data_IF_134455828346
#
_entry.id   IF_134455828346
#
_cell.length_a   1.000
_cell.length_b   1.000
_cell.length_c   1.000
_cell.angle_alpha   90.00
_cell.angle_beta   90.00
_cell.angle_gamma   90.00
#
_symmetry.space_group_name_H-M   'P 1'
#
loop_
_entity.id
_entity.type
_entity.pdbx_description
1 polymer ?
#
# COMPACT_ATOMS: atom_id res chain seq x y z
N UNK A 1 6.59 1.28 26.55
CA UNK A 1 6.11 1.71 25.17
C UNK A 1 5.53 2.53 24.39
N UNK A 2 5.00 3.68 25.00
CA UNK A 2 4.17 4.68 24.92
C UNK A 2 4.56 5.91 24.77
N UNK A 3 6.00 5.89 25.23
CA UNK A 3 7.32 6.98 25.45
C UNK A 3 7.76 7.17 23.98
N UNK A 4 7.90 6.14 23.53
CA UNK A 4 8.81 5.60 21.92
C UNK A 4 7.57 6.09 20.99
N UNK A 5 7.01 5.74 20.89
CA UNK A 5 5.69 6.56 20.28
C UNK A 5 5.26 7.81 20.07
N UNK A 6 5.38 8.60 21.04
CA UNK A 6 5.22 9.68 21.32
C UNK A 6 6.65 10.40 20.68
N UNK A 7 7.26 9.80 21.44
CA UNK A 7 8.66 10.76 20.97
C UNK A 7 9.34 11.08 19.40
N UNK A 8 9.15 9.54 18.68
CA UNK A 8 9.16 8.80 16.99
C UNK A 8 7.71 10.18 16.22
N UNK A 9 6.28 10.11 16.77
CA UNK A 9 5.59 10.92 16.43
C UNK A 9 5.93 12.68 16.77
N UNK A 10 6.37 13.04 17.50
CA UNK A 10 6.87 14.33 17.79
C UNK A 10 7.88 14.83 16.69
N UNK A 11 9.16 14.00 16.25
CA UNK A 11 9.90 13.89 15.58
C UNK A 11 9.49 14.21 14.43
N UNK A 12 8.92 13.42 14.04
CA UNK A 12 8.12 13.04 12.41
C UNK A 12 7.44 14.49 11.97
N UNK A 13 6.64 14.85 12.83
CA UNK A 13 5.80 15.82 12.75
C UNK A 13 6.14 17.26 12.21
N UNK A 14 7.41 17.47 12.36
CA UNK A 14 8.12 18.56 11.83
C UNK A 14 7.24 19.73 12.40
N UNK A 15 7.48 21.07 11.92
CA UNK A 15 6.60 22.06 11.47
C UNK A 15 5.14 22.15 11.56
N UNK A 16 4.58 21.07 10.26
CA UNK A 16 3.13 21.23 9.70
C UNK A 16 2.02 20.30 10.57
N UNK A 17 2.67 19.37 12.08
CA UNK A 17 1.54 19.43 13.04
C UNK A 17 2.00 20.56 14.25
N UNK A 18 1.26 21.63 13.95
CA UNK A 18 1.23 22.13 15.28
C UNK A 18 0.64 21.56 16.32
N UNK A 19 1.66 21.60 17.27
CA UNK A 19 1.12 21.29 19.15
C UNK A 19 -0.17 21.45 19.14
N UNK A 20 -1.25 20.36 19.09
CA UNK A 20 -2.94 20.47 18.91
C UNK A 20 -2.93 20.36 20.45
N UNK A 21 -3.41 21.14 21.21
CA UNK A 21 -3.70 21.11 22.87
C UNK A 21 -4.17 19.58 22.93
N UNK A 22 -4.81 18.77 22.00
CA UNK A 22 -5.56 17.93 22.14
C UNK A 22 -4.57 16.29 21.64
N UNK A 23 -3.33 16.51 21.27
CA UNK A 23 -2.52 15.75 21.25
C UNK A 23 -2.82 14.20 21.56
N UNK A 24 -3.36 13.23 20.91
CA UNK A 24 -3.20 11.97 21.53
C UNK A 24 -2.91 11.01 20.87
N UNK A 25 -2.95 9.78 21.23
CA UNK A 25 -1.77 8.43 21.24
C UNK A 25 -2.28 8.01 19.20
N UNK A 26 -3.70 8.45 19.23
CA UNK A 26 -4.41 8.19 17.92
C UNK A 26 -3.74 9.04 17.00
N UNK A 27 -3.33 10.87 17.76
CA UNK A 27 -2.05 11.53 16.67
C UNK A 27 -1.40 10.77 16.63
N UNK A 28 -0.18 10.42 17.55
CA UNK A 28 0.67 9.81 17.15
C UNK A 28 0.82 8.81 15.79
N UNK A 29 -0.28 8.00 16.42
CA UNK A 29 -0.32 6.78 15.00
C UNK A 29 -0.23 7.29 13.89
N UNK A 30 -1.22 8.50 13.40
CA UNK A 30 -1.99 9.20 12.51
C UNK A 30 -0.29 9.32 11.76
N UNK A 31 0.44 10.51 12.43
CA UNK A 31 1.56 11.02 12.17
C UNK A 31 2.45 10.25 11.37
N UNK A 32 2.78 9.06 12.13
CA UNK A 32 3.53 7.13 12.37
C UNK A 32 2.95 7.24 10.42
N UNK A 33 1.84 6.83 10.46
CA UNK A 33 1.33 6.25 9.41
C UNK A 33 0.97 7.26 7.73
N UNK A 34 0.47 8.60 8.13
CA UNK A 34 1.31 9.48 7.06
C UNK A 34 2.73 9.31 6.78
N UNK A 35 3.75 9.32 7.58
CA UNK A 35 4.82 9.53 7.35
C UNK A 35 5.29 8.13 6.48
N UNK A 36 4.83 6.98 7.08
CA UNK A 36 5.04 5.76 5.79
C UNK A 36 4.48 5.95 4.64
N UNK A 37 3.29 6.60 4.50
CA UNK A 37 2.34 6.43 3.39
C UNK A 37 3.17 7.22 2.67
N UNK A 38 3.29 8.56 2.69
CA UNK A 38 3.98 9.72 1.84
C UNK A 38 5.46 10.13 1.78
N UNK A 39 5.98 9.43 2.60
CA UNK A 39 7.30 10.59 2.94
C UNK A 39 8.61 9.67 2.69
N UNK A 40 8.36 8.37 3.89
CA UNK A 40 9.21 7.44 3.95
C UNK A 40 10.02 6.78 2.68
N UNK A 41 9.51 6.35 1.62
CA UNK A 41 9.80 5.83 0.88
C UNK A 41 10.86 6.92 -0.34
N UNK A 42 10.26 7.90 -0.34
CA UNK A 42 11.28 9.06 -0.94
C UNK A 42 12.16 9.54 -0.26
N UNK A 43 12.30 9.46 0.90
CA UNK A 43 13.44 9.79 2.33
C UNK A 43 14.60 8.28 1.92
N UNK A 44 13.91 6.96 1.75
CA UNK A 44 14.68 5.97 1.70
C UNK A 44 15.76 6.05 0.26
N UNK A 45 14.76 6.22 -0.34
CA UNK A 45 15.55 6.80 -1.69
C UNK A 45 16.81 7.52 -2.10
N UNK A 46 16.30 8.58 -1.43
CA UNK A 46 17.63 9.67 -1.35
C UNK A 46 18.87 9.23 -0.23
N UNK A 47 18.45 8.63 1.12
CA UNK A 47 19.14 8.45 1.90
C UNK A 47 20.31 6.79 1.08
N UNK A 48 19.88 6.23 0.13
CA UNK A 48 20.53 4.97 -0.14
C UNK A 48 20.75 5.48 -1.43
N UNK A 49 20.91 6.67 -2.19
CA UNK A 49 21.43 7.42 -3.48
C UNK A 49 20.76 5.95 -4.83
N UNK A 50 19.36 6.50 -4.58
CA UNK A 50 18.82 4.77 -5.52
C UNK A 50 19.39 3.75 -5.38
N UNK A 51 19.36 2.86 -4.40
CA UNK A 51 19.73 1.52 -4.38
C UNK A 51 19.04 1.56 -2.85
N UNK A 52 17.95 1.12 -2.90
CA UNK A 52 16.59 1.18 -1.39
C UNK A 52 16.89 -0.15 -1.59
N UNK A 53 17.21 -0.62 0.03
CA UNK A 53 17.37 -1.81 0.80
C UNK A 53 15.96 -2.12 0.85
N UNK A 54 14.58 -1.05 1.53
CA UNK A 54 13.44 -1.19 1.17
C UNK A 54 12.91 -1.60 -0.54
N UNK A 55 11.87 -2.11 -0.47
CA UNK A 55 10.96 -2.15 -2.21
C UNK A 55 9.86 -2.06 -2.10
N UNK A 56 9.31 -0.77 -2.24
CA UNK A 56 7.67 -0.99 -2.33
C UNK A 56 7.14 -1.65 -3.60
N UNK A 57 6.48 -2.13 -3.26
CA UNK A 57 5.15 -2.96 -4.26
C UNK A 57 4.17 -1.95 -3.98
N UNK A 58 3.42 -1.62 -5.08
CA UNK A 58 2.59 -0.76 -5.29
C UNK A 58 1.60 -0.82 -6.56
N UNK A 59 0.23 -1.05 -6.36
CA UNK A 59 -0.57 -0.79 -7.26
C UNK A 59 -1.20 0.05 -7.99
N UNK A 60 -0.09 1.39 -8.14
CA UNK A 60 -0.15 2.88 -9.03
C UNK A 60 -0.83 3.52 -7.67
N UNK A 61 -0.98 4.40 -8.72
CA UNK A 61 -1.51 5.78 -7.98
C UNK A 61 -3.02 6.08 -7.47
N UNK A 62 -3.95 4.81 -7.82
CA UNK A 62 -5.13 4.74 -7.03
C UNK A 62 -5.29 4.35 -5.62
N UNK A 63 -4.10 4.11 -5.33
CA UNK A 63 -3.77 3.96 -3.58
C UNK A 63 -4.28 2.22 -3.47
N UNK A 64 -4.40 1.48 -4.28
CA UNK A 64 -5.05 0.29 -4.26
C UNK A 64 -4.24 -0.62 -2.85
N UNK A 65 -2.98 -0.90 -3.37
CA UNK A 65 -1.93 -1.85 -2.52
C UNK A 65 -0.89 -1.25 -2.42
N UNK A 66 0.13 -1.26 -1.09
CA UNK A 66 1.42 -0.88 -0.80
C UNK A 66 1.64 -1.81 0.09
N UNK A 67 3.02 -2.01 -0.40
CA UNK A 67 3.87 -3.38 0.93
C UNK A 67 4.81 -2.90 0.48
N UNK A 68 5.63 -2.80 2.03
CA UNK A 68 7.42 -2.28 1.98
C UNK A 68 7.86 -3.86 2.24
N UNK A 69 8.86 -4.35 1.83
CA UNK A 69 9.66 -5.42 1.31
C UNK A 69 11.33 -5.13 1.75
N UNK A 70 11.56 -5.83 3.03
CA UNK A 70 13.19 -5.90 3.56
C UNK A 70 14.01 -6.57 2.21
N UNK A 71 14.86 -6.50 1.52
CA UNK A 71 15.42 -7.29 0.36
C UNK A 71 16.26 -7.60 1.83
N UNK A 72 17.11 -7.52 2.31
CA UNK A 72 17.96 -8.95 3.16
C UNK A 72 17.12 -9.64 4.04
N UNK A 73 15.98 -9.76 3.87
CA UNK A 73 14.69 -10.75 3.98
C UNK A 73 14.27 -11.11 3.03
N UNK A 74 14.54 -10.93 1.83
CA UNK A 74 13.97 -11.87 0.93
C UNK A 74 14.26 -12.87 0.60
N UNK A 75 12.96 -13.54 0.01
CA UNK A 75 13.17 -15.02 0.18
C UNK A 75 11.88 -15.40 -1.58
N UNK A 76 12.35 -16.77 -1.82
CA UNK A 76 11.85 -16.86 -3.04
C UNK A 76 10.22 -17.09 -3.17
N UNK A 77 9.74 -17.24 -1.92
CA UNK A 77 8.60 -17.19 -1.17
C UNK A 77 7.90 -15.79 -0.99
N UNK A 78 8.58 -14.53 -0.91
CA UNK A 78 8.54 -13.59 -0.41
C UNK A 78 7.02 -12.73 -0.97
N UNK A 79 7.18 -12.67 -2.89
CA UNK A 79 5.92 -12.35 -3.66
C UNK A 79 4.83 -13.00 -3.21
N UNK A 80 4.56 -14.66 -2.82
CA UNK A 80 4.13 -15.61 -2.53
C UNK A 80 3.02 -15.08 -1.19
N UNK A 81 3.88 -14.76 -0.17
CA UNK A 81 3.08 -14.56 1.22
C UNK A 81 2.77 -13.12 1.02
N UNK A 82 3.08 -12.14 -0.10
CA UNK A 82 2.33 -10.82 0.13
C UNK A 82 1.12 -10.98 -0.97
N UNK A 83 0.97 -11.93 -1.99
CA UNK A 83 0.13 -12.15 -2.45
C UNK A 83 -0.96 -12.91 -1.73
N UNK A 84 -0.74 -13.69 -0.84
CA UNK A 84 -1.51 -14.63 -0.25
C UNK A 84 -2.31 -14.26 1.29
N UNK A 85 -1.29 -13.20 2.03
CA UNK A 85 -1.42 -13.11 3.27
C UNK A 85 -1.75 -11.75 3.44
N UNK A 86 -1.18 -10.31 2.18
CA UNK A 86 -1.39 -9.12 2.31
C UNK A 86 -2.61 -8.83 1.16
N UNK A 87 -2.34 -9.15 0.12
CA UNK A 87 -2.94 -8.72 -0.95
C UNK A 87 -4.30 -9.00 -0.89
N UNK A 88 -4.34 -10.55 -1.25
CA UNK A 88 -5.62 -11.35 -1.42
C UNK A 88 -6.94 -10.51 0.10
N UNK A 89 -6.29 -10.50 1.50
CA UNK A 89 -7.19 -10.03 2.03
C UNK A 89 -7.95 -8.61 2.19
N UNK A 90 -7.10 -8.52 1.19
CA UNK A 90 -7.28 -6.61 1.44
C UNK A 90 -8.14 -6.24 0.09
N UNK A 91 -8.12 -7.22 -1.13
CA UNK A 91 -9.04 -7.43 -1.98
C UNK A 91 -10.09 -7.40 -1.57
N UNK A 92 -10.75 -8.68 -0.58
CA UNK A 92 -11.92 -9.16 -0.43
C UNK A 92 -12.29 -8.38 0.74
N UNK A 93 -11.50 -7.44 1.23
CA UNK A 93 -11.74 -6.57 2.52
C UNK A 93 -12.82 -5.45 1.73
N UNK A 94 -12.18 -4.82 0.36
CA UNK A 94 -12.67 -3.48 -0.11
C UNK A 94 -13.94 -4.20 -0.65
N UNK A 95 -14.30 -5.52 -1.51
CA UNK A 95 -14.98 -6.37 -2.16
C UNK A 95 -16.51 -6.07 -1.26
N UNK A 96 -16.05 -6.78 -0.02
CA UNK A 96 -16.89 -6.63 1.05
C UNK A 96 -17.71 -5.24 1.23
N UNK A 97 -16.93 -4.20 1.62
CA UNK A 97 -16.85 -2.52 1.94
C UNK A 97 -17.43 -2.26 0.65
N UNK A 98 -17.59 -2.83 -0.45
CA UNK A 98 -18.16 -2.05 -1.69
C UNK A 98 -19.47 -2.75 -1.55
N UNK A 99 -20.38 -4.09 -1.12
CA UNK A 99 -21.46 -4.69 -1.11
C UNK A 99 -22.05 -3.88 0.17
N UNK A 100 -21.21 -3.95 1.50
CA UNK A 100 -22.04 -2.71 2.33
C UNK A 100 -22.53 -1.74 2.35
N UNK A 101 -22.08 -0.71 1.88
CA UNK A 101 -22.13 0.50 1.20
C UNK A 101 -22.99 0.33 0.40
N UNK A 102 -23.13 -0.48 -1.25
CA UNK A 102 -24.08 -0.27 -1.74
C UNK A 102 -25.48 -0.49 -1.17
N UNK A 103 -25.48 -1.96 0.03
CA UNK A 103 -26.86 -2.53 0.91
C UNK A 103 -27.59 -1.26 1.24
N UNK A 104 -26.32 0.09 1.59
CA UNK A 104 -26.66 0.73 2.43
C UNK A 104 -27.12 1.93 1.67
N UNK A 105 -27.18 2.37 0.65
CA UNK A 105 -27.49 3.14 -0.31
C UNK A 105 -29.51 2.55 -0.78
N UNK A 106 -28.74 1.42 -1.27
CA UNK A 106 -29.96 1.25 -1.63
C UNK A 106 -31.48 0.89 -0.73
N UNK A 107 -30.96 0.50 1.00
CA UNK A 107 -31.99 0.97 1.73
C UNK A 107 -32.41 2.08 2.02
N UNK A 108 -31.75 3.27 1.99
CA UNK A 108 -31.81 4.29 1.72
C UNK A 108 -32.16 5.60 0.91
N UNK A 109 -32.31 5.29 -0.06
CA UNK A 109 -32.61 5.77 -1.47
C UNK A 109 -34.22 5.73 -1.67
N UNK A 110 -35.33 5.30 -0.59
CA UNK A 110 -36.73 6.15 -0.69
C UNK A 110 -36.83 7.09 0.32
N UNK A 111 -35.53 7.65 0.81
CA UNK A 111 -36.10 8.53 1.90
C UNK A 111 -35.74 9.71 1.53
N UNK A 112 -36.47 10.79 0.92
CA UNK A 112 -35.70 12.21 0.26
C UNK A 112 -34.68 12.92 1.33
N UNK A 113 -35.10 12.59 3.04
CA UNK A 113 -34.28 13.27 3.85
C UNK A 113 -32.78 13.05 3.52
N UNK A 114 -32.82 11.99 3.52
CA UNK A 114 -31.18 11.36 3.31
C UNK A 114 -30.16 11.00 1.69
N UNK A 115 -31.06 12.46 1.07
CA UNK A 115 -30.19 12.60 -0.36
C UNK A 115 -28.70 12.86 -0.22
N UNK A 116 -28.17 13.49 1.35
CA UNK A 116 -26.73 14.02 1.17
C UNK A 116 -25.59 12.95 1.33
N UNK A 117 -26.55 11.76 2.36
CA UNK A 117 -25.47 10.57 2.47
C UNK A 117 -26.17 9.83 1.76
N UNK A 118 -26.83 9.91 0.73
CA UNK A 118 -26.69 8.26 -0.57
C UNK A 118 -25.44 8.88 -1.45
N UNK A 119 -25.71 10.51 -1.77
CA UNK A 119 -24.79 10.90 -2.20
C UNK A 119 -22.93 10.96 -1.51
N UNK A 120 -22.72 10.99 -0.54
CA UNK A 120 -21.56 10.49 -0.39
C UNK A 120 -21.55 9.17 -0.29
N UNK A 121 -22.57 8.13 -0.07
CA UNK A 121 -21.76 6.76 -0.21
C UNK A 121 -21.53 6.33 -1.88
N UNK A 122 -22.48 6.82 -2.99
CA UNK A 122 -22.07 7.04 -4.09
C UNK A 122 -20.12 7.32 -4.38
N UNK A 123 -20.42 8.41 -3.97
CA UNK A 123 -18.63 8.85 -3.99
C UNK A 123 -17.79 8.03 -3.73
N UNK A 124 -17.98 7.02 -2.29
CA UNK A 124 -17.16 6.08 -1.45
C UNK A 124 -17.39 5.08 -2.75
N UNK A 125 -18.16 4.48 -3.10
CA UNK A 125 -18.43 3.62 -3.81
C UNK A 125 -17.57 3.62 -5.08
N UNK A 126 -17.13 4.78 -5.73
CA UNK A 126 -16.67 4.71 -7.02
C UNK A 126 -15.21 5.15 -6.58
N UNK A 127 -14.88 5.50 -5.32
CA UNK A 127 -13.71 4.98 -5.22
C UNK A 127 -12.96 4.07 -4.57
N UNK A 128 -13.41 2.96 -3.73
CA UNK A 128 -13.26 1.75 -3.55
C UNK A 128 -13.43 0.71 -5.36
N UNK A 129 -14.37 1.32 -6.19
CA UNK A 129 -14.40 0.45 -7.77
C UNK A 129 -13.16 1.11 -8.44
N UNK A 130 -13.12 2.44 -8.12
CA UNK A 130 -11.35 2.39 -9.08
C UNK A 130 -10.28 1.78 -8.13
N UNK A 131 -9.99 1.71 -6.85
CA UNK A 131 -9.26 1.12 -6.36
C UNK A 131 -9.59 -0.87 -6.39
N UNK A 132 -10.25 -1.11 -6.65
CA UNK A 132 -10.12 -2.55 -7.07
C UNK A 132 -9.64 -2.66 -8.64
N UNK A 133 -10.40 -2.15 -9.67
CA UNK A 133 -9.74 -2.21 -10.83
C UNK A 133 -8.23 -1.79 -10.77
N UNK A 134 -7.59 -1.05 -10.02
CA UNK A 134 -6.12 -0.92 -9.69
C UNK A 134 -5.50 -2.19 -9.13
N UNK A 135 -6.21 -2.89 -8.57
CA UNK A 135 -6.07 -4.28 -7.72
C UNK A 135 -5.75 -5.67 -8.64
N UNK A 136 -6.81 -5.73 -10.03
CA UNK A 136 -7.33 -6.63 -10.28
C UNK A 136 -6.23 -6.75 -11.81
N UNK A 137 -5.37 -5.78 -12.18
CA UNK A 137 -4.09 -5.67 -13.25
C UNK A 137 -3.07 -6.09 -12.53
N UNK A 138 -3.11 -5.25 -11.08
CA UNK A 138 -1.80 -5.39 -10.43
C UNK A 138 -1.66 -7.15 -9.94
N UNK A 139 -2.83 -7.49 -9.54
CA UNK A 139 -2.87 -8.83 -9.07
C UNK A 139 -2.45 -9.50 -10.51
N UNK A 140 -2.68 -9.58 -11.68
CA UNK A 140 -1.80 -10.69 -12.48
C UNK A 140 -0.51 -10.46 -12.77
N UNK A 141 0.33 -9.72 -11.97
CA UNK A 141 1.48 -9.32 -12.28
C UNK A 141 2.03 -10.01 -11.08
N UNK A 142 1.77 -9.97 -10.21
CA UNK A 142 1.75 -10.79 -8.54
C UNK A 142 1.41 -11.94 -9.05
N UNK A 143 0.43 -12.74 -9.03
CA UNK A 143 0.29 -14.50 -9.93
C UNK A 143 1.27 -14.53 -10.64
N UNK A 144 2.01 -13.98 -11.81
CA UNK A 144 2.72 -14.38 -13.00
C UNK A 144 4.03 -14.42 -11.93
N UNK A 145 4.25 -13.43 -10.86
CA UNK A 145 5.93 -13.71 -10.51
C UNK A 145 6.01 -14.33 -9.01
N UNK A 146 4.52 -14.68 -8.91
CA UNK A 146 4.69 -16.00 -7.67
C UNK A 146 4.78 -17.08 -7.76
N UNK A 147 4.67 -17.30 -9.10
CA UNK A 147 4.69 -18.64 -9.64
C UNK A 147 6.36 -18.98 -9.91
N UNK A 148 6.96 -17.80 -10.32
CA UNK A 148 8.43 -17.94 -10.60
C UNK A 148 8.91 -18.12 -9.57
N UNK A 149 8.56 -18.00 -8.54
CA UNK A 149 9.49 -18.47 -7.12
C UNK A 149 10.91 -17.41 -6.72
N UNK A 150 10.93 -16.61 -7.43
CA UNK A 150 12.06 -15.86 -8.21
C UNK A 150 13.34 -15.53 -6.42
N UNK A 151 14.14 -15.54 -6.87
CA UNK A 151 15.36 -16.13 -5.66
C UNK A 151 16.19 -14.72 -6.39
N UNK A 152 17.03 -14.21 -5.32
CA UNK A 152 17.76 -12.93 -5.39
C UNK A 152 19.06 -13.68 -4.49
N UNK A 153 20.28 -13.19 -5.35
CA UNK A 153 21.67 -13.26 -4.52
C UNK A 153 22.05 -11.84 -4.24
N UNK A 154 22.00 -11.85 -2.79
CA UNK A 154 22.74 -10.25 -2.36
C UNK A 154 23.83 -9.69 -3.07
N UNK A 155 24.89 -10.41 -3.21
CA UNK A 155 25.97 -10.08 -4.44
C UNK A 155 26.02 -9.70 -5.30
N UNK A 156 24.59 -10.32 -5.81
CA UNK A 156 24.45 -9.30 -7.55
C UNK A 156 24.06 -7.77 -7.50
N UNK A 157 23.88 -7.21 -6.10
CA UNK A 157 23.62 -6.09 -5.83
C UNK A 157 22.41 -5.51 -5.57
N UNK A 158 21.82 -4.56 -5.55
CA UNK A 158 20.41 -3.70 -5.81
C UNK A 158 19.85 -3.65 -6.82
N UNK A 159 20.33 -3.00 -7.92
CA UNK A 159 20.55 -2.60 -9.11
C UNK A 159 20.14 -4.00 -9.93
N UNK A 160 20.62 -5.15 -9.56
CA UNK A 160 20.03 -6.19 -10.73
C UNK A 160 18.99 -6.84 -10.15
N UNK A 161 18.72 -7.51 -8.85
CA UNK A 161 18.10 -7.98 -7.68
C UNK A 161 16.68 -7.15 -8.19
N UNK A 162 16.49 -5.84 -8.00
CA UNK A 162 15.23 -5.35 -8.49
C UNK A 162 14.90 -5.48 -9.64
N UNK A 163 15.70 -5.39 -10.73
CA UNK A 163 15.04 -5.85 -12.14
C UNK A 163 15.17 -7.23 -12.06
N UNK A 164 15.52 -8.38 -11.71
CA UNK A 164 15.28 -10.12 -11.31
C UNK A 164 13.84 -10.34 -10.39
N UNK A 165 13.29 -9.68 -9.55
CA UNK A 165 12.10 -9.64 -9.11
C UNK A 165 10.76 -9.43 -9.88
N UNK A 166 10.75 -8.73 -10.64
CA UNK A 166 9.89 -8.17 -11.71
C UNK A 166 9.90 -8.87 -13.09
N UNK A 167 10.56 -9.70 -13.49
CA UNK A 167 10.64 -10.26 -15.48
C UNK A 167 10.32 -11.76 -14.89
N UNK A 168 10.05 -12.22 -15.18
CA UNK A 168 9.37 -13.89 -15.87
C UNK A 168 10.81 -14.32 -16.41
N UNK A 169 10.38 -15.35 -16.37
CA UNK A 169 11.52 -16.37 -17.26
C UNK A 169 11.17 -15.97 -18.79
N UNK A 170 9.95 -15.65 -19.35
CA UNK A 170 10.15 -14.86 -20.98
C UNK A 170 10.69 -13.43 -21.11
N UNK A 171 11.26 -13.10 -20.15
CA UNK A 171 11.72 -11.62 -19.86
C UNK A 171 10.45 -10.91 -19.91
N UNK A 172 9.59 -10.84 -19.85
CA UNK A 172 8.44 -9.79 -19.72
C UNK A 172 8.56 -9.09 -18.11
N UNK A 173 8.62 -7.77 -18.17
CA UNK A 173 8.92 -6.86 -17.05
C UNK A 173 7.41 -6.19 -16.67
N UNK A 174 7.05 -6.60 -15.32
CA UNK A 174 5.69 -5.85 -14.98
C UNK A 174 5.60 -4.98 -14.22
N UNK A 175 6.75 -4.18 -14.23
CA UNK A 175 6.89 -2.81 -12.78
C UNK A 175 6.06 -2.87 -11.55
N UNK A 176 6.32 -4.46 -10.88
CA UNK A 176 5.78 -4.58 -10.11
C UNK A 176 6.08 -3.54 -8.71
N UNK A 177 6.98 -3.00 -8.93
CA UNK A 177 7.94 -2.37 -7.82
C UNK A 177 7.78 -0.68 -8.53
N UNK A 178 7.78 0.13 -6.91
CA UNK A 178 7.78 1.66 -7.41
C UNK A 178 9.34 2.59 -7.76
N UNK A 179 9.68 2.60 -8.85
CA UNK A 179 10.53 3.00 -9.59
C UNK A 179 11.76 4.09 -8.62
N UNK A 180 12.86 3.94 -9.10
CA UNK A 180 13.50 4.73 -8.11
C UNK A 180 14.68 5.24 -9.35
#
# INVERSE_FOLDING_TARGET
MKANLHFLATALAGEKYEFADNWSIETDKAILRDYFDKYFYNDHLRTYRKRPIYWLYSAGKAGGFKALVYMHRYSSETTDIILKKYFKPLQNYLCQRLNEISQTIDSQKCCLLNQKKVNEGEKQLRQIKKRLAALDHYESFLCALAIEHISIDLDDGVAHNYKKIQTDHKKITYNLLVRF
#
